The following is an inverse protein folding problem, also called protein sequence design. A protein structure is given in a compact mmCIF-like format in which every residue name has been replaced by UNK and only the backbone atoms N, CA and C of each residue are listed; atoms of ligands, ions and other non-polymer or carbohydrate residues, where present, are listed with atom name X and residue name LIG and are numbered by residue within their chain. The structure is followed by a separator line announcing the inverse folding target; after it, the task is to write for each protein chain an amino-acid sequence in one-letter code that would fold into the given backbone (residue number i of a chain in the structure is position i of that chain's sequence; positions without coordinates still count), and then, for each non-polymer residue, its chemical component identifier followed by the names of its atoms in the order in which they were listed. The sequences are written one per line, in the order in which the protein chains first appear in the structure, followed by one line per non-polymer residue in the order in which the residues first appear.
data_IF_604445800268
#
_entry.id   IF_604445800268
#
_cell.length_a   1.000
_cell.length_b   1.000
_cell.length_c   1.000
_cell.angle_alpha   90.00
_cell.angle_beta   90.00
_cell.angle_gamma   90.00
#
_symmetry.space_group_name_H-M   'P 1'
#
loop_
_entity.id
_entity.type
_entity.pdbx_description
1 polymer ?
#
# COMPACT_ATOMS: atom_id res chain seq x y z
N UNK A 1 15.60 4.21 26.38
CA UNK A 1 15.61 3.61 24.79
C UNK A 1 14.87 4.85 24.09
N UNK A 2 15.38 5.26 23.02
CA UNK A 2 14.42 5.91 21.71
C UNK A 2 13.42 5.39 21.19
N UNK A 3 12.29 5.24 22.03
CA UNK A 3 10.53 5.04 20.89
C UNK A 3 10.89 6.16 19.55
N UNK A 4 11.54 5.85 18.35
CA UNK A 4 11.38 6.28 17.52
C UNK A 4 10.03 5.97 16.88
N UNK A 5 8.81 6.84 16.65
CA UNK A 5 7.53 6.49 16.31
C UNK A 5 8.20 6.79 14.41
N UNK A 6 7.50 5.66 14.07
CA UNK A 6 7.38 5.84 12.42
C UNK A 6 6.36 6.65 12.10
N UNK A 7 6.62 7.21 11.04
CA UNK A 7 5.16 8.17 10.49
C UNK A 7 4.78 7.16 9.58
N UNK A 8 3.28 7.57 9.28
CA UNK A 8 2.18 6.87 8.76
C UNK A 8 3.00 6.67 6.92
N UNK A 9 3.13 7.91 6.62
CA UNK A 9 3.52 7.80 5.55
C UNK A 9 4.84 7.23 4.99
N UNK A 10 5.86 6.86 6.09
CA UNK A 10 7.25 5.97 6.15
C UNK A 10 6.97 4.78 5.91
N UNK A 11 5.95 4.30 6.46
CA UNK A 11 5.06 3.08 6.53
C UNK A 11 4.23 2.53 5.03
N UNK A 12 3.46 3.28 4.80
CA UNK A 12 2.96 3.91 3.94
C UNK A 12 3.53 3.43 2.52
N UNK A 13 4.54 4.00 2.15
CA UNK A 13 5.97 4.49 1.31
C UNK A 13 6.13 2.52 1.47
N UNK A 14 6.49 2.23 2.18
CA UNK A 14 7.20 0.96 2.62
C UNK A 14 6.31 -0.08 2.27
N UNK A 15 5.31 -0.20 2.43
CA UNK A 15 4.43 -1.28 2.05
C UNK A 15 4.09 -1.25 0.64
N UNK A 16 4.01 0.48 -0.45
CA UNK A 16 3.92 0.08 -1.75
C UNK A 16 4.86 -0.34 -2.37
N UNK A 17 6.57 -0.04 -1.54
CA UNK A 17 7.45 -0.54 -2.43
C UNK A 17 7.19 -1.58 -2.30
N UNK A 18 7.23 -2.71 -1.07
CA UNK A 18 7.22 -3.99 -0.81
C UNK A 18 6.16 -4.54 -1.78
N UNK A 19 4.56 -4.02 -2.40
CA UNK A 19 3.76 -4.64 -3.15
C UNK A 19 4.39 -4.70 -4.27
N UNK A 20 5.06 -3.31 -4.84
CA UNK A 20 5.80 -3.48 -6.14
C UNK A 20 7.31 -3.86 -6.31
N UNK A 21 7.63 -4.46 -5.45
CA UNK A 21 8.84 -5.27 -5.48
C UNK A 21 9.56 -5.88 -6.76
N UNK A 22 8.56 -7.20 -6.53
CA UNK A 22 9.17 -7.76 -8.09
C UNK A 22 9.25 -7.56 -9.24
N UNK A 23 10.23 -7.60 -9.84
CA UNK A 23 10.55 -7.19 -11.43
C UNK A 23 10.00 -8.07 -12.77
N UNK A 24 8.60 -7.49 -12.80
CA UNK A 24 7.88 -7.96 -13.68
C UNK A 24 7.57 -6.71 -14.63
N UNK A 25 6.83 -6.80 -15.51
CA UNK A 25 6.33 -5.92 -16.69
C UNK A 25 5.55 -5.22 -16.07
N UNK A 26 4.34 -5.56 -15.23
CA UNK A 26 3.16 -4.66 -14.60
C UNK A 26 4.16 -4.23 -13.36
N UNK A 27 4.43 -4.27 -12.46
CA UNK A 27 5.34 -3.56 -11.07
C UNK A 27 6.36 -2.76 -12.07
N UNK A 28 6.98 -2.63 -13.05
CA UNK A 28 7.50 -1.51 -13.45
C UNK A 28 6.59 -0.58 -14.17
N UNK A 29 5.76 -0.73 -14.12
CA UNK A 29 4.70 0.29 -15.14
C UNK A 29 4.10 0.97 -13.27
N UNK A 30 3.57 -0.32 -12.75
CA UNK A 30 2.64 0.64 -11.19
C UNK A 30 3.84 1.69 -10.68
N UNK A 31 5.27 1.23 -10.50
CA UNK A 31 5.77 2.12 -10.03
C UNK A 31 6.34 3.00 -10.65
N UNK A 32 6.28 3.56 -12.35
CA UNK A 32 6.23 4.54 -12.77
C UNK A 32 4.85 5.69 -12.40
N UNK A 33 3.63 4.81 -12.47
CA UNK A 33 2.58 5.42 -11.94
C UNK A 33 2.61 5.85 -10.49
N UNK A 34 3.05 5.12 -9.22
CA UNK A 34 3.41 5.55 -7.81
C UNK A 34 4.42 6.77 -7.91
N UNK A 35 5.74 7.08 -8.33
CA UNK A 35 6.33 7.75 -8.93
C UNK A 35 5.78 9.31 -9.47
N UNK A 36 4.39 9.13 -9.56
CA UNK A 36 4.04 10.02 -10.79
C UNK A 36 2.50 10.33 -9.61
N UNK A 37 1.90 9.55 -8.97
CA UNK A 37 0.94 9.74 -7.65
C UNK A 37 1.18 11.24 -6.35
N UNK A 38 -0.49 11.14 -6.30
CA UNK A 38 -0.31 12.08 -5.39
C UNK A 38 -1.60 11.45 -4.13
N UNK A 39 -0.81 11.35 -3.18
CA UNK A 39 -2.09 10.95 -2.19
C UNK A 39 -3.31 12.00 -2.08
N UNK A 40 -4.94 11.85 -2.42
CA UNK A 40 -5.94 12.76 -2.78
C UNK A 40 -6.52 12.17 -1.34
N UNK A 41 -6.36 11.39 -0.64
CA UNK A 41 -7.03 11.24 1.30
C UNK A 41 -6.46 10.36 1.79
N UNK A 42 -6.91 9.95 2.63
CA UNK A 42 -6.56 9.01 3.50
C UNK A 42 -7.83 8.35 5.21
N UNK A 43 -8.16 7.73 4.73
CA UNK A 43 -9.61 7.54 5.77
C UNK A 43 -9.29 5.96 6.48
N UNK A 44 -9.34 6.53 7.63
CA UNK A 44 -9.08 5.28 8.47
C UNK A 44 -10.05 4.78 9.24
N UNK A 45 -10.85 3.41 9.18
CA UNK A 45 -11.93 3.09 9.65
C UNK A 45 -11.76 2.23 11.17
N UNK A 46 -11.04 2.08 11.42
CA UNK A 46 -10.42 1.99 13.11
C UNK A 46 -9.84 0.53 13.14
N UNK A 47 -10.32 -0.29 12.22
CA UNK A 47 -9.69 -1.87 11.62
C UNK A 47 -8.93 -1.78 10.43
N UNK A 48 -8.13 -0.73 9.46
CA UNK A 48 -7.63 -0.17 8.62
C UNK A 48 -7.78 1.16 8.23
N UNK A 49 -6.69 0.99 7.02
CA UNK A 49 -6.94 2.45 6.51
C UNK A 49 -7.19 2.17 4.68
N UNK A 50 -7.98 3.28 4.00
CA UNK A 50 -7.71 3.31 2.66
C UNK A 50 -7.06 4.42 2.37
N UNK A 51 -5.85 4.46 1.64
CA UNK A 51 -5.10 5.61 0.71
C UNK A 51 -5.94 5.73 -0.52
N UNK A 52 -6.22 6.68 -0.93
CA UNK A 52 -6.66 7.24 -2.63
C UNK A 52 -6.14 8.25 -3.30
N UNK A 53 -5.69 7.36 -4.36
CA UNK A 53 -4.57 8.39 -5.34
C UNK A 53 -5.02 9.08 -6.54
N UNK A 54 -4.74 9.97 -6.70
CA UNK A 54 -4.80 11.10 -7.44
C UNK A 54 -3.53 10.52 -9.05
N UNK A 55 -3.81 10.20 -10.28
CA UNK A 55 -2.58 10.10 -10.89
C UNK A 55 -3.05 10.92 -12.15
N UNK A 56 -1.91 11.80 -13.00
CA UNK A 56 -2.02 12.55 -14.26
C UNK A 56 -3.00 11.37 -14.84
N UNK A 57 -4.01 12.04 -16.38
CA UNK A 57 -4.54 11.22 -16.69
C UNK A 57 -3.54 10.88 -18.21
N UNK A 58 -2.81 11.56 -18.47
CA UNK A 58 -1.52 10.70 -19.60
C UNK A 58 -0.86 10.01 -19.08
N UNK A 59 -0.92 9.15 -17.86
CA UNK A 59 -0.25 7.93 -17.13
C UNK A 59 -0.17 6.89 -17.74
N UNK A 60 1.07 6.01 -17.76
CA UNK A 60 1.20 4.65 -18.79
C UNK A 60 0.50 4.02 -18.01
N UNK A 61 -0.64 3.52 -19.02
CA UNK A 61 -1.17 2.33 -18.10
C UNK A 61 -1.12 0.82 -18.26
N UNK A 62 -1.20 -0.06 -17.53
CA UNK A 62 -1.33 -1.72 -17.61
C UNK A 62 -1.96 -2.49 -18.29
N UNK A 63 -1.66 -3.06 -19.77
CA UNK A 63 -2.36 -3.53 -20.43
C UNK A 63 -2.63 -5.00 -20.24
N UNK A 64 -1.39 -5.41 -19.51
CA UNK A 64 -2.04 -6.69 -19.50
C UNK A 64 -3.24 -6.96 -18.20
N UNK A 65 -3.86 -8.51 -18.67
CA UNK A 65 -4.35 -8.84 -17.21
C UNK A 65 -4.15 -8.31 -15.94
N UNK A 66 -4.17 -7.63 -14.91
CA UNK A 66 -4.00 -7.51 -13.40
C UNK A 66 -5.17 -8.03 -12.90
N UNK A 67 -5.49 -8.31 -11.59
CA UNK A 67 -6.25 -8.61 -10.58
C UNK A 67 -6.53 -7.29 -10.12
N UNK A 68 -8.31 -7.11 -9.92
CA UNK A 68 -8.38 -6.49 -9.47
C UNK A 68 -7.92 -5.74 -7.77
N UNK A 69 -7.55 -6.73 -6.91
CA UNK A 69 -6.59 -7.20 -5.67
C UNK A 69 -5.32 -7.29 -6.40
N UNK A 70 -4.43 -6.47 -6.09
CA UNK A 70 -2.99 -6.81 -6.50
C UNK A 70 -2.57 -6.72 -4.96
N UNK A 71 -1.19 -7.50 -5.36
CA UNK A 71 -0.49 -7.73 -4.54
C UNK A 71 -1.00 -8.46 -3.09
N UNK A 72 0.19 -9.53 -2.40
CA UNK A 72 0.22 -10.24 -1.77
C UNK A 72 1.36 -10.26 -0.24
N UNK A 73 0.81 -8.75 0.08
CA UNK A 73 1.91 -8.62 1.26
C UNK A 73 0.88 -8.58 2.74
N UNK A 74 1.62 -8.94 3.58
CA UNK A 74 1.75 -9.05 5.26
C UNK A 74 2.61 -8.47 5.63
N UNK A 75 1.92 -8.04 6.81
CA UNK A 75 2.89 -7.03 8.38
C UNK A 75 2.50 -7.50 9.62
N UNK A 76 3.52 -7.74 10.36
CA UNK A 76 3.51 -7.59 11.60
C UNK A 76 3.81 -6.00 12.03
N UNK A 77 2.92 -6.00 12.83
CA UNK A 77 2.42 -4.43 12.86
C UNK A 77 2.82 -4.35 14.35
N UNK A 78 3.41 -3.56 15.05
CA UNK A 78 3.69 -3.39 16.34
C UNK A 78 3.14 -4.94 16.93
N UNK A 79 3.70 -6.05 16.69
CA UNK A 79 2.99 -7.37 16.98
C UNK A 79 1.64 -8.04 16.77
N UNK A 80 0.79 -7.36 15.99
CA UNK A 80 -0.68 -7.43 15.24
C UNK A 80 -0.15 -7.77 13.75
N UNK A 81 -0.81 -8.77 13.22
CA UNK A 81 -1.03 -9.29 12.08
C UNK A 81 -1.83 -8.17 11.10
N UNK A 82 -1.78 -7.51 10.09
CA UNK A 82 -2.60 -6.95 8.89
C UNK A 82 -2.20 -7.08 7.10
N UNK A 83 -2.32 -7.26 6.47
CA UNK A 83 -2.70 -7.08 5.45
C UNK A 83 -2.91 -6.12 4.41
N UNK A 84 -2.56 -6.06 2.97
CA UNK A 84 -2.48 -5.23 1.96
C UNK A 84 -3.15 -5.07 0.42
N UNK A 85 -3.76 -4.57 -0.02
CA UNK A 85 -4.44 -5.10 -1.22
C UNK A 85 -4.31 -3.35 -1.58
N UNK A 86 -3.41 -3.30 -2.91
CA UNK A 86 -3.70 -2.72 -3.84
C UNK A 86 -4.67 -2.49 -5.42
N UNK A 87 -5.91 -1.51 -5.05
CA UNK A 87 -6.65 -1.65 -6.13
C UNK A 87 -6.37 -0.87 -6.94
N UNK A 88 -6.35 -1.67 -8.50
CA UNK A 88 -5.74 -1.29 -9.94
C UNK A 88 -7.20 -1.44 -10.74
N UNK A 89 -7.90 -0.50 -11.19
CA UNK A 89 -9.00 0.22 -12.00
C UNK A 89 -8.29 0.22 -13.49
N UNK A 90 -8.63 -0.18 -14.49
CA UNK A 90 -8.24 0.10 -16.32
C UNK A 90 -6.78 0.04 -16.41
N UNK A 91 -6.06 -0.45 -15.63
CA UNK A 91 -4.38 -0.34 -15.26
C UNK A 91 -3.56 0.55 -14.74
N UNK A 92 -5.00 1.41 -14.05
CA UNK A 92 -4.16 2.21 -13.41
C UNK A 92 -4.37 1.84 -11.48
N UNK A 93 -3.48 2.60 -10.74
CA UNK A 93 -3.82 2.29 -9.29
C UNK A 93 -5.21 3.47 -8.68
N UNK A 94 -5.70 3.16 -8.16
CA UNK A 94 -6.53 3.96 -7.55
C UNK A 94 -6.64 3.63 -5.82
N UNK A 95 -6.71 3.03 -5.31
CA UNK A 95 -6.70 3.02 -3.94
C UNK A 95 -5.51 2.10 -3.21
N UNK A 96 -4.98 2.17 -1.82
CA UNK A 96 -4.05 1.02 -0.83
C UNK A 96 -4.82 1.25 -0.20
N UNK A 97 -5.45 -0.43 0.57
CA UNK A 97 -5.91 -1.01 1.74
C UNK A 97 -5.02 -1.29 2.42
N UNK A 98 -5.43 -1.03 4.09
CA UNK A 98 -4.35 -1.58 5.22
C UNK A 98 -5.55 -2.12 5.76
N UNK A 99 -5.64 -3.39 6.00
CA UNK A 99 -6.31 -4.14 7.01
C UNK A 99 -6.07 -4.62 8.11
N UNK A 100 -6.46 -4.98 9.29
CA UNK A 100 -6.30 -6.12 10.58
C UNK A 100 -7.09 -7.44 9.99
N UNK A 101 -7.16 -8.40 11.02
CA UNK A 101 -7.76 -9.57 11.20
C UNK A 101 -8.48 -9.44 12.75
N UNK A 102 -8.54 -8.26 12.95
CA UNK A 102 -10.23 -8.06 13.83
C UNK A 102 -9.56 -7.30 14.71
N UNK A 103 -8.17 -7.10 15.27
CA UNK A 103 -7.38 -5.74 16.06
C UNK A 103 -7.30 -4.44 15.49
N UNK A 104 -7.47 -3.54 16.62
CA UNK A 104 -7.28 -2.31 16.31
C UNK A 104 -6.49 -1.79 15.18
N UNK A 105 -6.62 -0.86 13.94
CA UNK A 105 -4.82 -0.34 13.75
C UNK A 105 -4.48 0.87 14.71
N UNK A 106 -3.68 0.49 14.66
CA UNK A 106 -2.27 1.26 15.96
C UNK A 106 -2.29 2.66 15.43
N UNK A 107 -2.75 3.47 16.44
CA UNK A 107 -2.52 5.15 16.27
C UNK A 107 -1.17 5.41 16.18
N UNK A 108 0.26 4.67 16.37
CA UNK A 108 1.00 4.77 16.59
C UNK A 108 2.47 3.54 16.13
N UNK A 109 2.76 3.78 15.06
CA UNK A 109 3.84 2.53 14.64
C UNK A 109 4.89 3.00 15.27
N UNK A 110 5.48 1.60 15.75
CA UNK A 110 6.67 1.37 16.45
C UNK A 110 7.55 0.17 16.22
N UNK A 111 7.09 -0.55 15.66
CA UNK A 111 7.72 -1.33 15.10
C UNK A 111 6.95 -2.30 13.23
N UNK A 112 7.30 -2.64 12.35
CA UNK A 112 6.81 -3.15 11.10
C UNK A 112 7.74 -3.89 10.99
N UNK A 113 7.54 -5.29 9.93
CA UNK A 113 7.73 -6.37 9.25
C UNK A 113 6.94 -6.77 8.10
N UNK A 114 7.68 -6.78 6.97
CA UNK A 114 6.75 -6.66 5.71
C UNK A 114 6.96 -8.03 5.16
N UNK A 115 6.47 -8.73 4.35
CA UNK A 115 6.88 -9.86 4.31
C UNK A 115 5.66 -10.74 2.81
N UNK A 116 5.77 -10.85 1.89
CA UNK A 116 4.92 -12.02 1.00
C UNK A 116 4.49 -13.48 1.89
N UNK A 117 4.04 -13.72 1.11
CA UNK A 117 3.16 -15.44 1.77
C UNK A 117 3.97 -16.60 1.25
#
# INVERSE_FOLDING_TARGET
MNNSTISFEEFEHAVMQKILEEDTSVNRILREQYKKTHVASRDFTGVGFFTDFHLPENIVKVTEPVEYAYGDVHCDLNGALCGFILFIKDGVMICLEGYTYGELWPNVITSYNLYHD
#
